data_IF_114059625740
#
_entry.id   IF_114059625740
#
_cell.length_a   1.000
_cell.length_b   1.000
_cell.length_c   1.000
_cell.angle_alpha   90.00
_cell.angle_beta   90.00
_cell.angle_gamma   90.00
#
_symmetry.space_group_name_H-M   'P 1'
#
loop_
_entity.id
_entity.type
_entity.pdbx_description
1 polymer ?
#
# COMPACT_ATOMS: atom_id res chain seq x y z
N UNK A 1 73.54 -33.92 -1.10
CA UNK A 1 72.94 -33.98 -2.20
C UNK A 1 71.84 -34.63 -2.46
N UNK A 2 70.32 -34.19 -1.78
CA UNK A 2 69.51 -33.96 -2.13
C UNK A 2 68.99 -33.31 -3.26
N UNK A 3 67.90 -33.92 -3.95
CA UNK A 3 66.69 -33.60 -4.99
C UNK A 3 66.59 -35.22 -5.49
N UNK A 4 65.73 -36.27 -4.89
CA UNK A 4 64.78 -37.10 -5.05
C UNK A 4 63.33 -37.51 -4.76
N UNK A 5 63.33 -36.77 -3.30
CA UNK A 5 62.49 -37.21 -2.42
C UNK A 5 60.87 -36.36 -2.70
N UNK A 6 60.88 -35.56 -4.10
CA UNK A 6 59.73 -34.34 -4.06
C UNK A 6 58.68 -34.40 -5.03
N UNK A 7 58.88 -35.63 -5.73
CA UNK A 7 57.61 -35.39 -6.93
C UNK A 7 56.78 -37.17 -6.31
N UNK A 8 56.29 -37.21 -5.37
CA UNK A 8 55.28 -38.17 -5.45
C UNK A 8 54.19 -37.66 -4.36
N UNK A 9 53.77 -36.41 -4.42
CA UNK A 9 52.65 -36.18 -3.44
C UNK A 9 51.82 -34.79 -4.45
N UNK A 10 51.45 -35.63 -5.25
CA UNK A 10 49.98 -34.83 -6.27
C UNK A 10 49.54 -35.59 -6.75
N UNK A 11 48.49 -35.53 -5.91
CA UNK A 11 46.93 -37.13 -6.42
C UNK A 11 46.26 -35.87 -5.30
N UNK A 12 45.37 -34.89 -5.69
CA UNK A 12 44.02 -35.11 -5.72
C UNK A 12 43.23 -34.82 -3.96
N UNK A 13 42.09 -34.38 -3.88
CA UNK A 13 41.09 -33.32 -5.01
C UNK A 13 40.74 -31.94 -4.45
N UNK A 14 40.48 -31.31 -5.52
CA UNK A 14 39.74 -29.77 -5.35
C UNK A 14 38.69 -29.52 -6.63
N UNK A 15 37.86 -30.18 -6.91
CA UNK A 15 37.19 -30.73 -7.66
C UNK A 15 35.60 -30.06 -6.92
N UNK A 16 36.02 -28.47 -6.94
CA UNK A 16 34.89 -28.15 -6.26
C UNK A 16 33.40 -28.49 -7.43
N UNK A 17 32.88 -29.71 -7.10
CA UNK A 17 31.48 -30.05 -7.37
C UNK A 17 30.62 -28.81 -7.38
N UNK A 18 30.20 -27.99 -7.72
CA UNK A 18 28.85 -27.22 -7.36
C UNK A 18 27.61 -28.29 -6.90
N UNK A 19 27.50 -28.58 -5.34
CA UNK A 19 26.30 -29.28 -5.31
C UNK A 19 24.83 -29.30 -5.71
N UNK A 20 24.43 -29.55 -6.08
CA UNK A 20 23.27 -29.39 -6.89
C UNK A 20 22.12 -28.69 -5.82
N UNK A 21 21.69 -27.45 -5.92
CA UNK A 21 21.28 -26.88 -4.60
C UNK A 21 22.03 -25.47 -3.66
N UNK A 22 23.28 -25.29 -4.30
CA UNK A 22 23.67 -24.47 -3.26
C UNK A 22 24.31 -23.13 -4.43
N UNK A 23 23.50 -22.25 -3.80
CA UNK A 23 23.98 -20.59 -4.17
C UNK A 23 24.73 -20.31 -2.66
N UNK A 24 25.82 -19.56 -3.33
CA UNK A 24 26.07 -18.71 -2.50
C UNK A 24 25.89 -17.41 -2.65
N UNK A 25 25.48 -16.38 -1.21
CA UNK A 25 24.86 -14.63 -1.14
C UNK A 25 26.89 -13.84 -0.80
N UNK A 26 27.03 -13.62 -1.31
CA UNK A 26 28.24 -12.55 -1.31
C UNK A 26 28.00 -11.54 -0.93
N UNK A 27 28.67 -10.75 0.32
CA UNK A 27 28.55 -9.32 0.47
C UNK A 27 30.17 -8.79 0.34
N UNK A 28 30.83 -8.03 -0.38
CA UNK A 28 31.91 -7.50 -0.64
C UNK A 28 32.14 -6.22 0.17
N UNK A 29 33.22 -6.21 0.87
CA UNK A 29 33.83 -4.75 2.01
C UNK A 29 33.87 -3.41 0.96
N UNK A 30 33.85 -3.40 -0.57
CA UNK A 30 33.51 -2.45 -1.42
C UNK A 30 32.03 -2.46 -1.81
N UNK A 31 30.88 -2.95 -1.43
CA UNK A 31 29.20 -2.77 -2.17
C UNK A 31 28.70 -3.27 -0.72
N UNK A 32 27.49 -2.29 -0.11
CA UNK A 32 26.01 -3.07 0.25
C UNK A 32 25.60 -3.95 -0.11
N UNK A 33 25.92 -3.87 -1.62
CA UNK A 33 24.85 -4.74 -2.53
C UNK A 33 25.03 -6.18 -2.62
N UNK A 34 24.42 -7.07 -1.89
CA UNK A 34 24.64 -8.93 -1.60
C UNK A 34 24.72 -9.25 -3.73
N UNK A 35 25.67 -10.40 -3.90
CA UNK A 35 25.63 -11.01 -5.02
C UNK A 35 25.45 -12.59 -4.85
N UNK A 36 24.03 -12.69 -5.64
CA UNK A 36 23.90 -14.44 -5.76
C UNK A 36 24.87 -15.21 -6.93
N UNK A 37 25.34 -15.82 -6.58
CA UNK A 37 26.00 -16.96 -7.32
C UNK A 37 26.23 -18.77 -6.79
N UNK A 38 26.73 -19.34 -8.00
CA UNK A 38 26.66 -20.70 -7.81
C UNK A 38 28.50 -21.08 -7.38
N UNK A 39 29.34 -20.24 -7.66
CA UNK A 39 30.47 -20.43 -6.95
C UNK A 39 31.01 -19.84 -5.53
N UNK A 40 32.17 -20.22 -4.85
CA UNK A 40 32.35 -19.46 -3.52
C UNK A 40 32.76 -17.97 -3.54
N UNK A 41 32.45 -17.50 -2.48
CA UNK A 41 32.82 -16.00 -2.67
C UNK A 41 34.17 -15.53 -2.79
N UNK A 42 34.74 -14.78 -3.66
CA UNK A 42 35.98 -14.55 -3.50
C UNK A 42 36.29 -13.76 -2.18
N UNK A 43 38.65 -14.17 -2.43
CA UNK A 43 38.82 -13.91 -0.64
C UNK A 43 38.42 -12.62 -0.59
N UNK A 44 37.82 -12.25 1.20
CA UNK A 44 37.62 -10.92 1.51
C UNK A 44 36.00 -10.49 1.55
N UNK A 45 35.53 -11.18 0.99
CA UNK A 45 34.22 -11.37 1.33
C UNK A 45 33.24 -12.18 1.93
N UNK A 46 32.46 -11.88 3.02
CA UNK A 46 31.46 -12.41 3.49
C UNK A 46 30.54 -13.35 2.84
N UNK A 47 30.38 -14.54 3.09
CA UNK A 47 29.70 -15.61 2.78
C UNK A 47 28.65 -16.09 3.18
N UNK A 48 27.55 -16.46 2.66
CA UNK A 48 26.56 -17.14 3.25
C UNK A 48 25.69 -18.24 2.54
N UNK A 49 26.03 -19.68 2.76
CA UNK A 49 25.93 -20.69 1.65
C UNK A 49 24.27 -21.07 1.90
N UNK A 50 23.41 -20.80 0.77
CA UNK A 50 21.90 -21.05 0.39
C UNK A 50 21.91 -22.28 0.27
N UNK A 51 21.57 -23.29 0.74
CA UNK A 51 20.89 -24.39 0.00
C UNK A 51 19.24 -24.40 -0.08
N UNK A 52 19.01 -24.54 -1.39
CA UNK A 52 17.95 -24.81 -2.22
C UNK A 52 17.56 -26.35 -1.82
N UNK A 53 16.26 -26.64 -0.98
CA UNK A 53 15.77 -28.14 -1.01
C UNK A 53 15.81 -28.16 -2.51
N UNK A 54 15.56 -29.35 -2.90
CA UNK A 54 15.00 -30.37 -4.07
C UNK A 54 14.01 -30.01 -4.00
N UNK A 55 13.55 -29.66 -5.44
CA UNK A 55 11.87 -29.85 -5.56
C UNK A 55 11.25 -30.68 -5.41
N UNK A 56 10.34 -30.42 -4.17
CA UNK A 56 9.30 -31.56 -3.55
C UNK A 56 8.22 -31.79 -4.78
N UNK A 57 8.43 -32.84 -5.87
CA UNK A 57 7.67 -32.86 -6.97
C UNK A 57 6.25 -33.58 -6.03
N UNK A 58 5.28 -32.73 -5.65
CA UNK A 58 4.07 -33.01 -5.68
C UNK A 58 3.73 -31.83 -6.81
N UNK A 59 4.06 -31.65 -8.10
CA UNK A 59 2.54 -31.28 -9.18
C UNK A 59 1.25 -31.14 -8.61
N UNK A 60 0.57 -30.31 -8.44
CA UNK A 60 -0.36 -29.94 -8.30
C UNK A 60 -1.26 -30.75 -9.03
N UNK A 61 -2.28 -32.01 -8.91
CA UNK A 61 -2.87 -32.80 -8.99
C UNK A 61 -3.72 -31.82 -10.21
N UNK A 62 -3.91 -31.63 -11.41
CA UNK A 62 -4.55 -30.93 -12.09
C UNK A 62 -5.91 -32.06 -11.60
N UNK A 63 -6.98 -31.80 -10.79
CA UNK A 63 -8.21 -32.73 -11.08
C UNK A 63 -8.42 -31.82 -12.53
N UNK A 64 -8.71 -32.20 -13.05
CA UNK A 64 -9.27 -32.29 -14.49
C UNK A 64 -11.12 -31.54 -13.92
N UNK A 65 -11.28 -30.18 -14.88
CA UNK A 65 -12.72 -30.21 -14.14
C UNK A 65 -13.40 -30.91 -14.72
N UNK A 66 -14.68 -31.63 -14.26
CA UNK A 66 -16.02 -32.56 -14.85
C UNK A 66 -16.85 -31.70 -15.41
N UNK A 67 -17.66 -31.71 -16.50
CA UNK A 67 -18.14 -30.99 -17.28
C UNK A 67 -19.77 -30.91 -16.19
N UNK A 68 -19.43 -29.22 -16.19
CA UNK A 68 -20.87 -28.81 -15.34
C UNK A 68 -21.86 -28.77 -16.96
N UNK A 69 -22.47 -30.03 -16.64
CA UNK A 69 -23.64 -29.49 -17.23
C UNK A 69 -24.66 -28.57 -16.81
N UNK A 70 -25.40 -27.69 -17.93
CA UNK A 70 -25.67 -26.33 -18.07
C UNK A 70 -27.16 -26.49 -17.98
N UNK A 71 -27.99 -26.44 -16.87
CA UNK A 71 -29.05 -26.08 -16.49
C UNK A 71 -29.99 -25.09 -17.40
N UNK A 72 -30.68 -25.18 -18.23
CA UNK A 72 -31.52 -24.20 -19.24
C UNK A 72 -32.32 -23.77 -18.06
N UNK A 73 -32.72 -21.95 -18.71
CA UNK A 73 -33.37 -20.77 -18.21
C UNK A 73 -34.83 -21.24 -17.44
N UNK A 74 -34.69 -20.87 -16.59
CA UNK A 74 -36.04 -20.99 -15.79
C UNK A 74 -36.31 -18.78 -15.92
N UNK A 75 -37.41 -18.93 -16.45
CA UNK A 75 -37.72 -17.25 -16.30
C UNK A 75 -38.88 -16.96 -15.42
N UNK A 76 -39.04 -15.82 -14.85
CA UNK A 76 -39.95 -15.19 -13.83
C UNK A 76 -39.85 -13.90 -14.40
N UNK A 77 -41.16 -13.72 -14.94
CA UNK A 77 -41.97 -12.45 -15.09
C UNK A 77 -42.59 -11.59 -14.30
N UNK A 78 -41.74 -10.60 -14.45
CA UNK A 78 -43.12 -8.87 -13.84
C UNK A 78 -43.50 -9.02 -12.90
N UNK A 79 -43.39 -7.91 -11.97
CA UNK A 79 -44.45 -6.77 -11.82
C UNK A 79 -44.24 -5.64 -11.55
N UNK A 80 -43.50 -4.41 -11.83
CA UNK A 80 -44.43 -3.23 -12.13
C UNK A 80 -44.03 -2.79 -10.62
N UNK A 81 -44.44 -1.29 -10.65
CA UNK A 81 -44.91 0.02 -10.45
C UNK A 81 -44.03 0.50 -9.23
N UNK A 82 -43.35 1.64 -9.08
CA UNK A 82 -43.51 2.80 -8.22
C UNK A 82 -42.49 3.33 -8.63
N UNK A 83 -43.44 4.19 -9.23
CA UNK A 83 -43.20 6.21 -9.84
C UNK A 83 -42.51 6.58 -9.12
N UNK A 84 -41.31 7.19 -8.85
CA UNK A 84 -40.89 8.41 -7.55
C UNK A 84 -41.60 9.27 -8.21
N UNK A 85 -42.71 9.88 -6.98
CA UNK A 85 -42.72 11.45 -7.83
C UNK A 85 -42.26 12.31 -7.93
N UNK A 86 -41.96 12.63 -9.50
CA UNK A 86 -40.85 14.29 -10.08
C UNK A 86 -41.30 15.62 -8.91
N UNK A 87 -40.47 15.53 -8.48
CA UNK A 87 -40.59 16.87 -8.21
C UNK A 87 -40.27 17.70 -9.29
N UNK A 88 -41.48 18.90 -8.97
CA UNK A 88 -41.85 20.13 -9.70
C UNK A 88 -40.52 20.57 -10.31
N UNK A 89 -40.55 20.91 -11.77
CA UNK A 89 -39.73 21.90 -11.74
C UNK A 89 -39.59 23.35 -11.08
N UNK A 90 -38.38 23.43 -10.63
CA UNK A 90 -38.42 24.95 -10.05
C UNK A 90 -37.94 25.57 -11.26
N UNK A 91 -38.50 27.02 -11.72
CA UNK A 91 -38.74 27.36 -12.94
C UNK A 91 -37.83 28.33 -12.55
N UNK A 92 -36.95 28.79 -13.68
CA UNK A 92 -35.93 29.33 -13.55
C UNK A 92 -36.08 30.65 -13.12
N UNK A 93 -35.50 31.02 -11.85
CA UNK A 93 -35.91 32.20 -11.61
C UNK A 93 -35.57 33.39 -12.40
N UNK A 94 -35.95 34.56 -12.81
CA UNK A 94 -35.62 35.46 -14.02
C UNK A 94 -34.87 36.11 -13.35
N UNK A 95 -33.48 36.66 -14.06
CA UNK A 95 -32.61 37.44 -13.55
C UNK A 95 -32.75 39.12 -13.66
N UNK A 96 -34.09 39.00 -13.26
CA UNK A 96 -34.76 40.65 -13.56
C UNK A 96 -35.29 41.13 -11.88
N UNK A 97 -35.45 40.20 -11.38
CA UNK A 97 -35.78 40.81 -10.07
C UNK A 97 -34.36 40.73 -9.34
N UNK A 98 -34.27 42.17 -9.36
CA UNK A 98 -32.77 42.77 -8.63
C UNK A 98 -33.65 42.58 -7.27
N UNK A 99 -33.25 41.93 -6.78
CA UNK A 99 -33.79 41.92 -5.14
C UNK A 99 -32.68 43.17 -4.67
N UNK A 100 -33.40 44.13 -4.58
CA UNK A 100 -32.74 45.24 -3.63
C UNK A 100 -32.28 45.03 -2.50
N UNK A 101 -31.13 44.72 -2.44
CA UNK A 101 -30.02 44.40 -1.37
C UNK A 101 -30.23 46.07 -0.28
N UNK A 102 -31.33 46.52 0.13
CA UNK A 102 -30.79 47.55 0.47
C UNK A 102 -32.32 47.54 1.81
N UNK A 103 -32.51 46.41 2.43
CA UNK A 103 -33.19 46.27 3.62
C UNK A 103 -32.60 45.24 4.39
N UNK A 104 -31.54 45.10 5.50
CA UNK A 104 -31.25 44.57 6.09
C UNK A 104 -32.72 44.39 7.32
N UNK A 105 -33.16 43.59 7.36
CA UNK A 105 -34.39 43.32 7.72
C UNK A 105 -33.67 42.60 9.11
N UNK A 106 -33.62 43.97 10.34
CA UNK A 106 -33.17 43.30 11.62
C UNK A 106 -33.82 42.00 12.35
N UNK A 107 -33.40 40.46 12.13
CA UNK A 107 -34.29 40.05 12.91
C UNK A 107 -33.70 39.54 14.14
N UNK A 108 -34.38 40.31 14.90
CA UNK A 108 -34.53 40.27 16.35
C UNK A 108 -34.82 38.47 16.89
N UNK A 109 -33.59 38.05 16.73
CA UNK A 109 -33.00 36.51 17.03
C UNK A 109 -33.04 36.89 18.35
N UNK A 110 -33.62 36.65 19.29
CA UNK A 110 -33.58 36.65 21.08
C UNK A 110 -32.46 35.69 21.62
N UNK A 111 -30.83 36.39 21.64
CA UNK A 111 -29.80 35.93 21.23
C UNK A 111 -28.26 36.87 20.97
N UNK A 112 -28.18 38.33 21.47
CA UNK A 112 -27.54 39.19 21.46
C UNK A 112 -25.76 39.07 21.01
N UNK A 113 -25.77 40.24 20.41
CA UNK A 113 -24.36 40.31 20.15
C UNK A 113 -23.04 39.10 20.04
N UNK A 114 -23.45 38.10 19.19
CA UNK A 114 -22.82 37.17 18.84
C UNK A 114 -22.03 37.55 17.58
N UNK A 115 -20.82 37.65 17.18
CA UNK A 115 -20.22 37.57 15.93
C UNK A 115 -20.51 36.20 15.15
N UNK A 116 -20.93 36.43 14.44
CA UNK A 116 -20.62 35.14 13.35
C UNK A 116 -19.52 34.87 12.79
N UNK A 117 -19.33 33.45 13.52
CA UNK A 117 -17.29 33.46 13.68
C UNK A 117 -18.50 31.97 13.11
N UNK A 118 -17.30 31.97 11.58
CA UNK A 118 -17.98 30.97 10.82
C UNK A 118 -17.19 30.10 11.28
N UNK A 119 -16.36 29.91 12.56
CA UNK A 119 -15.63 28.67 13.09
C UNK A 119 -16.66 28.24 14.04
N UNK A 120 -17.55 29.15 14.61
CA UNK A 120 -17.97 28.96 16.00
C UNK A 120 -19.55 28.43 14.96
N UNK A 121 -20.11 28.50 13.67
CA UNK A 121 -20.92 27.86 13.39
C UNK A 121 -20.33 26.26 12.71
N UNK A 122 -19.36 26.15 12.32
CA UNK A 122 -18.88 24.84 11.95
C UNK A 122 -18.55 23.78 13.27
N UNK A 123 -18.55 24.41 14.10
CA UNK A 123 -18.24 24.08 15.16
C UNK A 123 -19.71 23.48 16.07
N UNK A 124 -20.22 24.11 16.25
CA UNK A 124 -21.81 23.99 16.35
C UNK A 124 -22.64 22.66 15.39
N UNK A 125 -22.42 23.01 14.39
CA UNK A 125 -22.90 22.34 13.17
C UNK A 125 -22.46 20.52 13.56
N UNK A 126 -20.86 20.75 13.60
CA UNK A 126 -20.03 19.48 13.99
C UNK A 126 -20.46 18.54 15.15
N UNK A 127 -20.77 19.92 16.67
CA UNK A 127 -21.36 19.54 17.83
C UNK A 127 -22.62 18.73 17.35
N UNK A 128 -23.79 19.31 16.84
CA UNK A 128 -25.26 19.10 16.82
C UNK A 128 -24.58 17.55 15.66
N UNK A 129 -24.25 17.11 14.72
CA UNK A 129 -23.90 16.00 14.07
C UNK A 129 -23.53 14.63 15.05
N UNK A 130 -22.38 15.01 15.68
CA UNK A 130 -22.06 14.50 16.87
C UNK A 130 -23.09 13.65 17.55
N UNK A 131 -24.08 14.34 18.01
CA UNK A 131 -25.55 14.09 18.87
C UNK A 131 -26.59 13.63 18.45
N UNK A 132 -26.28 13.55 16.91
CA UNK A 132 -27.73 12.58 16.13
C UNK A 132 -27.43 11.18 15.92
N UNK A 133 -26.49 10.71 15.97
CA UNK A 133 -25.81 9.13 15.61
C UNK A 133 -25.14 8.33 16.34
N UNK A 134 -25.17 7.54 15.91
CA UNK A 134 -24.74 5.99 16.91
C UNK A 134 -23.17 6.62 16.67
N UNK A 135 -22.47 6.08 17.90
CA UNK A 135 -20.85 6.24 18.07
C UNK A 135 -20.20 5.97 16.78
N UNK A 136 -19.26 7.01 15.97
CA UNK A 136 -18.85 6.69 14.67
C UNK A 136 -17.44 5.83 15.75
N UNK A 137 -16.87 4.76 14.59
CA UNK A 137 -16.34 3.62 14.64
C UNK A 137 -14.56 4.58 14.79
N UNK A 138 -13.82 3.91 15.63
CA UNK A 138 -12.69 4.00 15.74
C UNK A 138 -11.85 4.36 14.33
N UNK A 139 -10.86 5.24 14.30
CA UNK A 139 -9.97 4.86 12.82
C UNK A 139 -9.27 3.42 12.99
N UNK A 140 -9.55 3.14 11.25
CA UNK A 140 -8.45 1.35 11.49
C UNK A 140 -6.79 1.75 12.01
N UNK A 141 -6.46 0.51 12.20
CA UNK A 141 -4.81 0.75 12.79
C UNK A 141 -4.09 1.04 11.64
N UNK A 142 -2.97 1.63 12.08
CA UNK A 142 -1.70 2.47 11.43
C UNK A 142 -1.18 2.45 11.61
N UNK A 143 0.48 1.90 11.13
CA UNK A 143 1.62 1.82 11.33
C UNK A 143 2.46 2.50 11.17
N UNK A 144 3.76 2.96 12.16
CA UNK A 144 4.87 3.95 11.85
C UNK A 144 6.10 2.43 11.60
N UNK A 145 6.17 2.79 10.34
CA UNK A 145 7.42 1.86 9.94
C UNK A 145 8.77 2.45 9.79
N UNK A 146 9.62 2.13 9.86
CA UNK A 146 10.98 2.54 9.64
C UNK A 146 11.73 1.36 8.83
N UNK A 147 12.35 2.09 7.96
CA UNK A 147 13.18 1.40 6.34
C UNK A 147 14.46 0.82 6.98
N UNK A 148 15.00 -0.21 6.63
CA UNK A 148 16.42 -0.46 6.90
C UNK A 148 17.66 0.42 6.39
N UNK A 149 17.48 1.92 5.71
CA UNK A 149 17.85 3.16 5.69
C UNK A 149 17.61 4.20 6.72
N UNK A 150 16.75 3.61 8.14
CA UNK A 150 16.21 4.40 8.77
C UNK A 150 15.11 5.72 8.37
N UNK A 151 14.67 5.59 7.36
CA UNK A 151 13.30 6.31 6.48
C UNK A 151 11.88 5.68 7.26
N UNK A 152 11.23 6.91 7.81
CA UNK A 152 9.90 6.88 8.83
C UNK A 152 8.79 6.91 7.41
N UNK A 153 7.74 5.94 7.50
CA UNK A 153 6.72 6.16 6.80
C UNK A 153 5.64 5.83 7.18
N UNK A 154 4.22 5.73 6.95
CA UNK A 154 2.99 5.08 7.59
C UNK A 154 2.77 4.10 6.77
N UNK A 155 2.19 3.34 7.04
CA UNK A 155 1.58 1.67 6.30
C UNK A 155 -0.02 1.74 7.00
N UNK A 156 -1.14 0.60 6.10
CA UNK A 156 -2.37 0.92 6.49
C UNK A 156 -2.85 -0.69 7.04
N UNK A 157 -1.27 -2.07 6.44
CA UNK A 157 -2.26 -3.01 6.23
C UNK A 157 -1.37 -4.02 7.31
N UNK A 158 0.04 -3.95 7.44
CA UNK A 158 0.29 -5.28 8.56
C UNK A 158 1.62 -4.19 9.16
N UNK A 159 1.72 -4.64 10.23
CA UNK A 159 3.06 -4.31 11.01
C UNK A 159 4.54 -4.48 10.44
N UNK A 160 4.63 -5.08 8.87
CA UNK A 160 6.01 -5.43 8.62
C UNK A 160 5.28 -5.56 7.39
N UNK A 161 5.58 -4.94 6.42
CA UNK A 161 5.85 -4.53 4.91
C UNK A 161 6.62 -5.61 4.36
N UNK A 162 6.30 -6.36 3.70
CA UNK A 162 7.57 -7.03 2.83
C UNK A 162 8.09 -6.60 1.26
N UNK A 163 9.15 -5.81 2.00
CA UNK A 163 9.88 -5.50 0.48
C UNK A 163 10.57 -5.85 -0.08
N UNK A 164 10.87 -5.83 -1.32
CA UNK A 164 12.33 -6.61 -2.50
C UNK A 164 13.27 -5.96 -2.65
N UNK A 165 14.30 -5.82 -1.94
CA UNK A 165 15.30 -5.57 -2.12
C UNK A 165 16.24 -6.11 -2.95
N UNK A 166 16.49 -5.29 -4.27
CA UNK A 166 17.15 -5.72 -5.57
C UNK A 166 18.39 -6.31 -5.48
N UNK A 167 18.97 -7.74 -5.54
CA UNK A 167 20.10 -8.64 -5.55
C UNK A 167 20.84 -8.74 -6.91
N UNK A 168 22.04 -8.20 -7.17
CA UNK A 168 22.58 -8.83 -8.74
C UNK A 168 22.67 -10.54 -8.77
N UNK A 169 22.34 -10.79 -9.76
CA UNK A 169 22.58 -12.67 -10.02
C UNK A 169 23.68 -12.53 -10.77
N UNK A 170 24.95 -13.16 -10.30
CA UNK A 170 25.67 -13.67 -10.89
C UNK A 170 26.46 -15.25 -11.36
N UNK A 171 26.27 -15.97 -12.41
CA UNK A 171 26.85 -16.81 -12.83
C UNK A 171 26.22 -17.83 -12.54
N UNK A 172 24.48 -17.84 -12.27
CA UNK A 172 23.68 -18.87 -12.07
C UNK A 172 23.40 -20.50 -13.01
N UNK A 173 24.35 -20.53 -14.55
CA UNK A 173 24.38 -21.03 -14.94
C UNK A 173 22.85 -21.58 -15.66
N UNK A 174 23.16 -21.46 -16.93
CA UNK A 174 21.54 -22.25 -18.33
C UNK A 174 21.64 -20.60 -18.52
N UNK A 175 20.81 -20.68 -19.78
CA UNK A 175 20.16 -19.14 -20.49
C UNK A 175 19.25 -18.48 -18.92
N UNK A 176 19.49 -17.80 -18.15
CA UNK A 176 19.58 -16.77 -17.37
C UNK A 176 19.43 -15.41 -18.26
N UNK A 177 18.24 -15.16 -18.65
CA UNK A 177 18.16 -13.90 -19.12
C UNK A 177 18.71 -12.70 -18.63
N UNK A 178 18.98 -11.71 -19.01
CA UNK A 178 19.84 -10.43 -19.11
C UNK A 178 19.39 -9.76 -18.19
N UNK A 179 18.15 -9.49 -17.42
CA UNK A 179 17.08 -9.34 -16.56
C UNK A 179 16.64 -10.23 -15.95
N UNK A 180 17.09 -11.04 -15.75
CA UNK A 180 17.62 -11.89 -14.21
C UNK A 180 17.76 -11.14 -13.07
N UNK A 181 16.31 -10.66 -11.96
CA UNK A 181 16.82 -10.28 -10.73
C UNK A 181 16.49 -11.10 -9.87
N UNK A 182 17.01 -11.24 -8.90
CA UNK A 182 16.69 -11.53 -7.31
C UNK A 182 16.86 -10.66 -6.60
N UNK A 183 15.18 -10.76 -5.29
CA UNK A 183 14.96 -9.80 -4.45
C UNK A 183 15.31 -10.93 -3.07
N UNK A 184 16.11 -10.17 -2.08
CA UNK A 184 15.89 -9.94 -0.78
C UNK A 184 14.96 -9.78 -0.12
N UNK A 185 13.65 -10.66 0.73
CA UNK A 185 12.79 -10.12 1.08
C UNK A 185 12.69 -9.19 2.57
N UNK A 186 13.13 -8.23 2.56
CA UNK A 186 13.43 -7.30 3.63
C UNK A 186 11.75 -7.26 4.36
N UNK A 187 12.33 -6.74 5.78
CA UNK A 187 11.35 -6.60 6.47
C UNK A 187 11.27 -5.48 7.50
N UNK A 188 10.34 -4.54 6.87
CA UNK A 188 10.83 -3.11 8.21
C UNK A 188 10.10 -3.44 9.53
N UNK A 189 10.90 -2.36 10.38
CA UNK A 189 9.97 -2.49 11.63
C UNK A 189 8.99 -1.44 11.87
N UNK A 190 7.60 -1.85 12.36
CA UNK A 190 6.70 -1.72 12.62
C UNK A 190 6.31 -1.36 13.78
N UNK A 191 5.52 -0.39 14.17
CA UNK A 191 4.86 -0.14 15.75
C UNK A 191 3.52 0.35 15.09
N UNK A 192 2.43 0.21 15.79
CA UNK A 192 1.13 0.28 15.63
C UNK A 192 0.92 1.92 16.61
N UNK A 193 0.50 2.62 15.66
CA UNK A 193 0.01 3.98 15.79
C UNK A 193 -0.93 4.05 17.39
N UNK A 194 -1.11 4.73 18.69
CA UNK A 194 -1.50 4.64 19.35
C UNK A 194 -2.77 5.52 19.18
N UNK A 195 -4.32 5.51 19.60
CA UNK A 195 -5.54 5.44 18.62
C UNK A 195 -5.68 6.89 18.87
N UNK A 196 -4.75 7.34 19.93
CA UNK A 196 -5.36 9.06 20.23
C UNK A 196 -3.87 9.88 18.97
N UNK A 197 -3.08 8.90 18.29
CA UNK A 197 -2.41 9.50 17.66
C UNK A 197 -3.26 9.40 15.87
N UNK A 198 -3.78 8.08 16.01
CA UNK A 198 -4.36 7.95 14.41
C UNK A 198 -4.49 9.19 13.74
N UNK A 199 -6.04 9.59 14.33
CA UNK A 199 -6.94 11.08 13.66
C UNK A 199 -5.60 11.80 12.74
N UNK A 200 -4.67 12.08 13.74
CA UNK A 200 -3.54 12.92 13.14
C UNK A 200 -2.88 12.27 11.71
N UNK A 201 -2.47 11.24 11.66
CA UNK A 201 -1.67 10.53 11.02
C UNK A 201 -2.21 10.28 9.37
N UNK A 202 -3.60 9.98 9.94
CA UNK A 202 -4.80 9.66 9.06
C UNK A 202 -5.11 10.80 8.15
N UNK A 203 -5.54 12.17 8.66
CA UNK A 203 -5.76 13.34 7.90
C UNK A 203 -3.73 13.88 7.51
N UNK A 204 -2.92 13.51 7.87
CA UNK A 204 -1.36 13.90 7.01
C UNK A 204 -2.00 13.22 5.54
N UNK A 205 -1.83 12.13 6.13
CA UNK A 205 -1.94 11.05 4.56
C UNK A 205 -2.73 11.83 3.38
N UNK A 206 -4.03 12.44 4.31
CA UNK A 206 -5.47 12.72 3.09
C UNK A 206 -4.72 14.25 2.53
N UNK A 207 -3.72 14.64 3.49
CA UNK A 207 -3.86 15.99 2.74
C UNK A 207 -2.42 15.49 1.66
N UNK A 208 -1.91 14.71 1.94
CA UNK A 208 -0.32 14.49 0.78
C UNK A 208 -0.84 13.54 -0.10
N UNK A 209 -1.96 12.57 -0.39
CA UNK A 209 -3.26 12.21 -1.27
C UNK A 209 -3.31 13.22 -2.22
N UNK A 210 -3.99 14.38 -1.51
CA UNK A 210 -4.65 15.92 -2.51
C UNK A 210 -3.52 16.46 -3.11
N UNK A 211 -2.25 16.22 -2.21
CA UNK A 211 -0.92 17.14 -3.38
C UNK A 211 -0.42 16.32 -4.13
N UNK A 212 -0.57 14.73 -4.13
CA UNK A 212 -0.09 13.98 -5.23
C UNK A 212 -1.14 14.24 -6.35
N UNK A 213 -2.76 14.14 -6.25
CA UNK A 213 -3.26 13.93 -7.13
C UNK A 213 -2.89 15.52 -7.67
N UNK A 214 -3.13 16.62 -7.00
CA UNK A 214 -3.36 17.82 -7.79
C UNK A 214 -1.92 18.00 -8.49
N UNK A 215 -0.42 17.10 -8.28
CA UNK A 215 0.66 17.16 -8.44
C UNK A 215 0.71 16.02 -9.71
N UNK A 216 0.03 15.60 -10.38
CA UNK A 216 0.35 14.18 -11.06
C UNK A 216 0.22 14.41 -12.18
N UNK A 217 1.08 13.42 -13.02
CA UNK A 217 1.60 13.33 -14.00
C UNK A 217 0.05 12.65 -14.78
N UNK A 218 -0.11 12.86 -16.44
CA UNK A 218 -1.23 12.28 -16.82
C UNK A 218 -1.30 10.97 -16.53
N UNK A 219 -0.56 10.34 -16.73
CA UNK A 219 -0.55 8.87 -16.40
C UNK A 219 -0.84 8.71 -15.12
N UNK A 220 -0.51 8.65 -13.91
CA UNK A 220 -1.19 8.89 -12.81
C UNK A 220 -2.21 8.85 -11.97
N UNK A 221 -2.72 9.73 -12.54
CA UNK A 221 -4.14 10.84 -12.53
C UNK A 221 -5.11 9.93 -11.77
N UNK A 222 -5.38 9.08 -12.52
CA UNK A 222 -6.76 7.85 -11.59
C UNK A 222 -6.54 7.41 -10.64
N UNK A 223 -4.78 6.74 -10.28
CA UNK A 223 -4.38 6.42 -9.09
C UNK A 223 -4.77 7.54 -8.09
N UNK A 224 -3.86 8.53 -8.34
CA UNK A 224 -3.80 9.47 -7.31
C UNK A 224 -5.70 9.69 -6.92
N UNK A 225 -6.25 10.56 -7.91
CA UNK A 225 -7.87 10.63 -7.32
C UNK A 225 -8.08 9.28 -6.77
N UNK A 226 -8.11 7.71 -7.13
CA UNK A 226 -8.76 6.92 -6.21
C UNK A 226 -7.97 6.22 -4.68
N UNK A 227 -6.77 6.89 -4.74
CA UNK A 227 -6.30 6.92 -3.53
C UNK A 227 -6.63 8.35 -2.82
N UNK A 228 -6.74 9.08 -2.64
CA UNK A 228 -7.50 10.20 -1.90
C UNK A 228 -9.38 9.91 -2.20
N UNK A 229 -9.83 9.24 -2.96
CA UNK A 229 -11.33 8.89 -2.48
C UNK A 229 -11.15 7.91 -1.39
N UNK A 230 -10.41 7.02 -1.42
CA UNK A 230 -10.53 5.90 -0.62
C UNK A 230 -10.02 6.29 0.42
N UNK A 231 -9.19 7.44 0.73
CA UNK A 231 -8.71 8.29 2.01
C UNK A 231 -10.02 9.04 2.72
N UNK A 232 -10.02 9.64 1.90
CA UNK A 232 -11.84 10.64 2.33
C UNK A 232 -12.81 9.23 2.97
N UNK A 233 -12.82 8.59 2.53
CA UNK A 233 -13.88 7.11 2.62
C UNK A 233 -13.64 6.55 3.83
N UNK A 234 -12.69 6.73 4.41
CA UNK A 234 -12.00 5.92 5.53
C UNK A 234 -12.41 7.11 6.57
N UNK A 235 -11.80 8.26 6.39
CA UNK A 235 -11.82 9.53 7.42
C UNK A 235 -13.70 9.94 7.71
N UNK A 236 -14.59 9.50 6.69
CA UNK A 236 -15.75 9.91 6.79
C UNK A 236 -16.74 9.03 7.42
N UNK A 237 -16.30 7.40 7.13
CA UNK A 237 -16.43 6.77 8.03
C UNK A 237 -16.38 6.86 9.59
N UNK A 238 -15.18 7.57 9.70
CA UNK A 238 -14.76 7.64 11.22
C UNK A 238 -14.94 8.67 11.90
N UNK A 239 -14.62 8.43 13.41
CA UNK A 239 -14.51 9.90 14.19
C UNK A 239 -14.18 10.78 14.00
N UNK A 240 -13.09 10.89 13.22
CA UNK A 240 -11.89 11.60 12.99
C UNK A 240 -12.55 12.72 11.54
N UNK A 241 -12.72 14.40 11.95
CA UNK A 241 -12.62 15.07 10.87
C UNK A 241 -12.07 15.13 9.61
N UNK A 242 -13.12 15.29 8.45
CA UNK A 242 -12.20 15.33 7.29
C UNK A 242 -11.78 16.54 6.68
N UNK A 243 -10.18 17.20 6.62
CA UNK A 243 -10.00 18.10 6.96
C UNK A 243 -10.01 18.76 5.51
N UNK A 244 -10.98 20.18 5.20
CA UNK A 244 -10.79 20.96 3.91
C UNK A 244 -9.69 21.62 3.16
#
# INVERSE_FOLDING_TARGET
MNRLIWLALAVLPGAAMAEEGVIYRCTSGSSDVPTLQRTPCPAGSQQQVLRVPAPANAEPAVTEPSPVQDPAAAAVSGASGAAAPAAPPTAPRRADEGRTIMEAGMVEAEGGDQILDSAALHHDAEARAASDGPPRPPLPPIFQCTDSQGGGYLHEYEASPARCELMTVQGLGGATPVNAASCEVVRDTCEELPEAQRCGSWQQRFRDARGRERFAAPENREHAQGERERLQGVLEASHCPVPG
#
